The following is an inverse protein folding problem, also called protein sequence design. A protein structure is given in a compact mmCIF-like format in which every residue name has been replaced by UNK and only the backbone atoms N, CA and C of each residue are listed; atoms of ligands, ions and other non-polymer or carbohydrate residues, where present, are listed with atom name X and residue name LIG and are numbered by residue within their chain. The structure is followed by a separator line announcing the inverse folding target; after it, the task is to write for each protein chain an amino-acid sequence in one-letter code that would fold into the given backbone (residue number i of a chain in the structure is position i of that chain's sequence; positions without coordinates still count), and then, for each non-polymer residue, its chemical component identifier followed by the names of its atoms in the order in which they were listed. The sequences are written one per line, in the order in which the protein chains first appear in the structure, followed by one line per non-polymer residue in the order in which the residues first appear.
data_IF_733294259026
#
_entry.id   IF_733294259026
#
_cell.length_a   1.000
_cell.length_b   1.000
_cell.length_c   1.000
_cell.angle_alpha   90.00
_cell.angle_beta   90.00
_cell.angle_gamma   90.00
#
_symmetry.space_group_name_H-M   'P 1'
#
loop_
_entity.id
_entity.type
_entity.pdbx_description
1 polymer ?
#
# COMPACT_ATOMS: atom_id res chain seq x y z
N UNK A 1 10.14 -8.81 -7.86
CA UNK A 1 10.29 -8.09 -7.00
C UNK A 1 9.31 -8.50 -6.08
N UNK A 2 8.40 -7.35 -6.35
CA UNK A 2 7.09 -7.29 -5.71
C UNK A 2 6.25 -8.59 -5.52
N UNK A 3 6.20 -9.64 -7.00
CA UNK A 3 5.45 -10.92 -6.84
C UNK A 3 6.18 -11.66 -5.68
N UNK A 4 7.08 -11.73 -5.41
CA UNK A 4 8.04 -12.47 -4.56
C UNK A 4 7.99 -12.06 -3.01
N UNK A 5 7.73 -10.78 -2.79
CA UNK A 5 7.11 -10.11 -1.74
C UNK A 5 6.17 -10.73 -1.39
N UNK A 6 4.95 -9.87 -2.12
CA UNK A 6 3.70 -10.27 -2.19
C UNK A 6 3.11 -12.01 -1.80
N UNK A 7 3.55 -12.85 -2.63
CA UNK A 7 3.77 -14.09 -2.28
C UNK A 7 4.47 -14.27 -0.64
N UNK A 8 5.61 -13.94 -0.57
CA UNK A 8 6.05 -14.02 1.20
C UNK A 8 5.06 -13.49 2.22
N UNK A 9 4.76 -12.07 2.09
CA UNK A 9 3.58 -11.67 3.26
C UNK A 9 2.36 -12.77 2.77
N UNK A 10 1.56 -13.14 2.09
CA UNK A 10 0.88 -13.83 1.88
C UNK A 10 0.97 -15.32 2.83
N UNK A 11 2.24 -15.76 2.82
CA UNK A 11 2.48 -16.65 3.70
C UNK A 11 2.64 -16.57 5.15
N UNK A 12 3.49 -15.66 5.10
CA UNK A 12 3.47 -14.80 6.88
C UNK A 12 2.01 -14.09 7.46
N UNK A 13 1.21 -13.66 6.58
CA UNK A 13 0.12 -12.72 6.46
C UNK A 13 -1.33 -13.83 6.80
N UNK A 14 -0.87 -15.59 6.69
CA UNK A 14 -2.17 -16.01 6.20
C UNK A 14 -3.74 -16.41 6.94
N UNK A 15 -3.17 -15.96 7.83
CA UNK A 15 -4.39 -15.92 9.51
C UNK A 15 -5.08 -14.70 9.29
N UNK A 16 -4.07 -13.76 8.73
CA UNK A 16 -4.78 -12.35 8.85
C UNK A 16 -5.30 -11.57 7.82
N UNK A 17 -4.35 -11.99 6.48
CA UNK A 17 -4.63 -11.59 5.13
C UNK A 17 -5.18 -12.40 4.21
N UNK A 18 -6.47 -12.33 3.10
CA UNK A 18 -6.21 -13.35 2.48
C UNK A 18 -5.91 -12.69 0.94
N UNK A 19 -4.05 -12.56 0.90
CA UNK A 19 -4.01 -12.35 -0.54
C UNK A 19 -4.04 -13.27 -1.42
N UNK A 20 -4.56 -12.17 -2.60
CA UNK A 20 -4.60 -13.06 -3.84
C UNK A 20 -3.94 -12.52 -4.71
N UNK A 21 -3.01 -13.36 -5.46
CA UNK A 21 -2.17 -12.04 -6.65
C UNK A 21 -2.31 -12.49 -8.07
N UNK A 22 -2.71 -11.42 -8.83
CA UNK A 22 -3.01 -11.25 -10.42
C UNK A 22 -1.96 -10.78 -10.74
N UNK A 23 -0.79 -11.74 -11.76
CA UNK A 23 0.29 -11.01 -12.39
C UNK A 23 -0.42 -10.86 -13.74
N UNK A 24 -0.10 -9.96 -14.63
CA UNK A 24 -0.49 -9.37 -16.14
C UNK A 24 -0.12 -8.90 -17.01
N UNK A 25 -0.35 -8.62 -18.29
CA UNK A 25 0.50 -7.57 -18.65
C UNK A 25 -0.05 -6.18 -18.87
N UNK A 26 1.17 -5.35 -19.38
CA UNK A 26 0.27 -3.78 -18.73
C UNK A 26 -0.79 -3.41 -19.78
N UNK A 27 -1.09 -4.19 -20.96
CA UNK A 27 -2.23 -4.10 -22.04
C UNK A 27 -3.76 -4.42 -21.29
N UNK A 28 -3.41 -5.68 -20.16
CA UNK A 28 -4.26 -6.57 -19.70
C UNK A 28 -5.08 -5.93 -18.49
N UNK A 29 -4.19 -4.91 -18.10
CA UNK A 29 -3.94 -4.36 -16.56
C UNK A 29 -5.88 -4.05 -16.56
N UNK A 30 -6.10 -4.48 -15.02
CA UNK A 30 -7.56 -4.20 -14.81
C UNK A 30 -7.55 -2.75 -14.01
N UNK A 31 -8.42 -1.88 -14.29
CA UNK A 31 -8.34 -0.91 -13.54
C UNK A 31 -9.51 -0.62 -11.97
N UNK A 32 -10.31 -1.80 -11.74
CA UNK A 32 -11.19 -1.57 -11.24
C UNK A 32 -11.12 -3.22 -10.30
N UNK A 33 -11.35 -3.25 -9.36
CA UNK A 33 -11.59 -4.88 -8.84
C UNK A 33 -10.55 -5.15 -7.63
N UNK A 34 -9.39 -4.59 -7.21
CA UNK A 34 -8.86 -4.91 -6.68
C UNK A 34 -8.20 -3.40 -5.28
N UNK A 35 -8.21 -4.11 -4.62
CA UNK A 35 -7.08 -3.25 -3.24
C UNK A 35 -6.24 -2.96 -3.47
N UNK A 36 -5.13 -3.26 -3.89
CA UNK A 36 -3.81 -2.55 -4.36
C UNK A 36 -3.88 -3.20 -6.30
N UNK A 37 -3.32 -2.08 -6.67
CA UNK A 37 -2.58 -2.08 -7.92
C UNK A 37 -1.11 -1.96 -8.05
N UNK A 38 0.00 -2.48 -8.58
CA UNK A 38 1.42 -2.36 -8.61
C UNK A 38 1.48 -2.41 -9.92
N UNK A 39 2.23 -0.94 -10.46
CA UNK A 39 2.45 -0.97 -11.98
C UNK A 39 3.96 -0.80 -11.73
N UNK A 40 5.10 -1.56 -12.34
CA UNK A 40 6.36 -1.10 -12.34
C UNK A 40 6.90 -1.23 -13.73
N UNK A 41 7.22 0.08 -13.96
CA UNK A 41 8.23 0.36 -14.95
C UNK A 41 6.97 1.09 -16.12
N UNK A 42 5.93 0.12 -16.76
CA UNK A 42 4.78 0.27 -17.34
C UNK A 42 3.90 0.75 -16.91
N UNK A 43 3.54 2.13 -17.34
CA UNK A 43 1.58 2.65 -16.16
C UNK A 43 1.09 2.47 -17.28
N UNK A 44 -0.68 2.37 -16.85
CA UNK A 44 -1.38 2.47 -16.99
C UNK A 44 -1.95 4.21 -17.46
N UNK A 45 -2.89 4.03 -18.60
CA UNK A 45 -3.18 5.42 -19.28
C UNK A 45 -4.03 6.39 -18.22
N UNK A 46 -4.71 5.70 -17.61
CA UNK A 46 -5.74 6.00 -16.38
C UNK A 46 -5.42 5.99 -14.79
N UNK A 47 -5.21 6.52 -13.81
CA UNK A 47 -5.43 6.02 -12.85
C UNK A 47 -6.30 5.34 -11.98
N UNK A 48 -5.97 3.75 -11.60
CA UNK A 48 -7.39 3.40 -10.69
C UNK A 48 -7.84 4.22 -9.60
N UNK A 49 -8.81 4.27 -9.20
CA UNK A 49 -9.77 5.10 -8.21
C UNK A 49 -10.16 4.39 -7.06
N UNK A 50 -10.80 3.11 -7.24
CA UNK A 50 -11.36 2.11 -6.14
C UNK A 50 -10.27 1.26 -4.90
N UNK A 51 -8.88 1.71 -5.06
CA UNK A 51 -7.69 0.29 -4.65
C UNK A 51 -6.72 1.44 -4.41
N UNK A 52 -5.62 1.17 -3.71
CA UNK A 52 -4.18 1.65 -3.74
C UNK A 52 -3.22 1.68 -4.85
N UNK A 53 -2.80 2.40 -5.56
CA UNK A 53 -1.74 2.46 -6.42
C UNK A 53 -1.04 2.43 -5.73
N UNK A 54 0.17 1.71 -6.54
CA UNK A 54 1.70 2.05 -6.45
C UNK A 54 2.74 2.03 -7.82
N UNK A 55 3.01 3.13 -8.13
CA UNK A 55 3.54 3.51 -8.95
C UNK A 55 5.53 3.41 -8.93
N UNK A 56 6.14 2.44 -9.35
CA UNK A 56 7.65 2.16 -9.46
C UNK A 56 7.67 2.29 -10.82
N UNK A 57 9.43 2.89 -10.69
CA UNK A 57 9.72 3.30 -11.73
C UNK A 57 8.95 4.11 -13.00
N UNK A 58 7.84 4.89 -12.89
CA UNK A 58 7.18 5.33 -13.60
C UNK A 58 7.90 5.71 -14.74
N UNK A 59 7.03 4.98 -16.29
CA UNK A 59 7.62 5.77 -17.43
C UNK A 59 7.29 6.98 -17.84
N UNK A 60 5.55 7.26 -17.60
CA UNK A 60 5.02 8.17 -17.66
C UNK A 60 3.76 8.44 -16.86
N UNK A 61 2.73 9.59 -16.55
CA UNK A 61 2.37 9.87 -15.64
C UNK A 61 0.83 9.72 -15.70
N UNK A 62 0.16 9.04 -15.69
CA UNK A 62 -1.17 8.41 -15.46
C UNK A 62 -1.98 9.65 -15.72
N UNK A 63 -3.09 9.92 -16.28
CA UNK A 63 -4.38 10.64 -15.97
C UNK A 63 -4.64 10.90 -14.74
N UNK A 64 -5.22 11.60 -13.82
CA UNK A 64 -5.55 11.46 -12.84
C UNK A 64 -4.84 11.29 -11.77
N UNK A 65 -3.56 10.69 -12.00
CA UNK A 65 -2.33 10.95 -10.89
C UNK A 65 -1.72 12.48 -10.09
N UNK A 66 -1.77 13.24 -10.50
CA UNK A 66 -1.22 14.45 -10.39
C UNK A 66 -0.01 15.15 -10.36
N UNK A 67 0.84 13.94 -11.11
CA UNK A 67 2.41 13.76 -11.20
C UNK A 67 2.52 14.48 -12.74
N UNK A 68 3.78 14.77 -12.47
CA UNK A 68 4.73 15.12 -13.93
C UNK A 68 5.64 14.61 -13.77
N UNK A 69 6.44 14.22 -14.82
CA UNK A 69 7.69 13.57 -14.53
C UNK A 69 8.51 14.31 -15.61
N UNK A 70 9.89 14.21 -15.03
CA UNK A 70 11.19 14.96 -15.23
C UNK A 70 12.17 13.90 -15.78
N UNK A 71 13.18 14.03 -15.87
CA UNK A 71 14.17 13.46 -16.58
C UNK A 71 14.32 12.40 -15.74
N UNK A 72 15.24 11.32 -15.87
CA UNK A 72 16.23 10.37 -15.62
C UNK A 72 17.02 10.95 -14.85
N UNK A 73 17.55 11.34 -13.56
CA UNK A 73 19.09 11.76 -12.96
C UNK A 73 19.78 10.72 -12.71
N UNK A 74 21.45 10.58 -13.13
CA UNK A 74 22.25 9.78 -12.85
C UNK A 74 23.07 10.08 -11.97
N UNK A 75 23.57 9.05 -10.49
CA UNK A 75 23.97 9.46 -9.65
C UNK A 75 25.64 9.69 -9.35
N UNK A 76 25.83 8.74 -10.45
CA UNK A 76 27.19 8.51 -10.70
C UNK A 76 27.92 7.74 -9.89
N UNK A 77 27.22 6.93 -9.15
CA UNK A 77 27.72 6.34 -8.29
C UNK A 77 27.97 7.52 -6.18
N UNK A 78 27.58 8.62 -6.61
CA UNK A 78 27.62 9.15 -5.74
C UNK A 78 26.14 9.53 -4.92
N UNK A 79 25.55 9.76 -3.94
CA UNK A 79 23.90 10.28 -3.81
C UNK A 79 23.85 10.15 -2.55
N UNK A 80 23.21 11.08 -1.65
CA UNK A 80 22.58 11.31 -0.56
C UNK A 80 20.94 11.24 -0.52
N UNK A 81 20.49 10.51 0.72
CA UNK A 81 19.40 9.52 1.12
C UNK A 81 19.30 10.71 2.39
N UNK A 82 17.78 10.94 2.36
CA UNK A 82 16.85 11.90 3.53
C UNK A 82 15.84 11.35 3.63
N UNK A 83 14.90 10.79 4.52
CA UNK A 83 13.64 11.03 4.92
C UNK A 83 13.09 12.52 4.78
N UNK A 84 11.59 12.34 4.68
CA UNK A 84 10.86 13.41 4.64
C UNK A 84 10.65 13.45 5.92
N UNK A 85 9.44 14.28 6.27
CA UNK A 85 8.45 14.38 7.67
C UNK A 85 8.08 12.86 7.84
N UNK A 86 7.98 12.71 9.27
CA UNK A 86 7.54 11.44 9.61
C UNK A 86 6.18 10.89 9.40
N UNK A 87 6.56 9.70 9.01
CA UNK A 87 5.24 9.11 8.03
C UNK A 87 5.02 7.53 8.43
N UNK A 88 3.68 7.00 8.52
CA UNK A 88 3.41 5.71 8.51
C UNK A 88 4.16 4.37 7.51
N UNK A 89 4.57 5.29 6.50
CA UNK A 89 5.03 4.40 5.44
C UNK A 89 6.34 4.18 5.32
N UNK A 90 7.21 5.44 6.14
CA UNK A 90 8.94 5.41 6.32
C UNK A 90 9.09 4.73 7.51
N UNK A 91 8.04 4.27 8.94
CA UNK A 91 8.27 4.24 9.98
C UNK A 91 9.53 2.51 9.87
N UNK A 92 10.46 2.93 11.06
CA UNK A 92 11.73 1.98 10.66
C UNK A 92 12.41 1.71 9.79
N UNK A 93 12.46 2.45 8.39
CA UNK A 93 13.28 2.87 7.60
C UNK A 93 14.34 3.41 7.56
N UNK A 94 15.76 3.05 7.28
CA UNK A 94 17.59 3.22 7.35
C UNK A 94 17.75 3.95 5.88
N UNK A 95 17.93 4.88 5.31
CA UNK A 95 18.25 4.88 4.11
C UNK A 95 19.75 4.58 4.47
N UNK A 96 20.05 4.61 5.14
CA UNK A 96 21.53 4.16 4.88
C UNK A 96 21.83 2.64 4.58
N UNK A 97 21.15 2.02 4.87
CA UNK A 97 20.89 0.66 4.37
C UNK A 97 20.49 0.13 3.15
N UNK A 98 20.30 1.29 2.35
CA UNK A 98 20.54 1.72 0.66
C UNK A 98 22.03 1.71 0.25
N UNK A 99 22.09 0.84 -0.13
CA UNK A 99 23.77 1.02 -0.79
C UNK A 99 24.17 1.91 -2.04
N UNK A 100 22.90 1.43 -3.17
CA UNK A 100 23.32 1.76 -4.35
C UNK A 100 21.94 2.29 -4.79
N UNK A 101 22.02 3.56 -5.63
CA UNK A 101 20.94 4.17 -6.09
C UNK A 101 21.84 4.80 -7.52
N UNK A 102 21.64 3.92 -8.64
CA UNK A 102 22.65 4.37 -10.06
C UNK A 102 21.46 5.46 -10.80
N UNK A 103 20.49 5.32 -10.90
CA UNK A 103 19.24 6.63 -11.50
C UNK A 103 18.21 6.44 -10.39
N UNK A 104 17.56 7.65 -10.87
CA UNK A 104 16.21 8.01 -10.51
C UNK A 104 15.56 8.71 -11.38
N UNK A 105 13.86 8.96 -11.28
CA UNK A 105 12.79 9.64 -12.40
C UNK A 105 12.78 10.93 -11.18
N UNK A 106 12.75 12.18 -11.82
CA UNK A 106 12.09 13.74 -11.37
C UNK A 106 10.74 13.40 -11.28
N UNK A 107 10.44 13.95 -10.26
CA UNK A 107 8.83 13.57 -10.37
C UNK A 107 8.18 14.80 -9.65
N UNK A 108 7.38 15.63 -10.27
CA UNK A 108 7.25 16.46 -9.84
C UNK A 108 5.65 16.34 -9.47
N UNK A 109 5.21 16.39 -8.08
CA UNK A 109 4.14 16.11 -7.38
C UNK A 109 2.81 17.60 -7.31
N UNK A 110 1.39 17.18 -7.89
CA UNK A 110 0.56 18.47 -7.41
C UNK A 110 0.24 18.22 -5.69
N UNK A 111 -0.25 19.11 -5.31
CA UNK A 111 -0.92 19.32 -4.04
C UNK A 111 -1.47 17.76 -3.71
N UNK A 112 -1.18 17.88 -2.27
CA UNK A 112 -1.81 16.67 -1.49
C UNK A 112 -0.97 15.65 -1.53
N UNK A 113 0.37 15.51 -2.30
CA UNK A 113 1.48 14.59 -2.17
C UNK A 113 2.32 14.82 -0.88
N UNK A 114 2.73 13.68 0.04
CA UNK A 114 3.42 13.60 0.85
C UNK A 114 4.71 13.15 0.61
N UNK A 115 5.79 14.15 0.84
CA UNK A 115 7.25 13.42 -0.04
C UNK A 115 8.03 12.85 1.08
N UNK A 116 8.55 11.51 1.12
CA UNK A 116 9.02 10.62 1.89
C UNK A 116 10.14 10.22 2.12
N UNK A 117 10.94 10.02 1.29
CA UNK A 117 12.25 9.99 0.55
C UNK A 117 12.78 10.80 -0.17
N UNK A 118 13.73 10.92 -0.28
CA UNK A 118 14.74 12.15 -1.23
C UNK A 118 16.10 11.44 -1.47
N UNK A 119 16.63 11.59 -2.80
CA UNK A 119 17.42 11.25 -3.25
C UNK A 119 18.31 12.68 -3.68
N UNK A 120 19.03 12.76 -3.30
CA UNK A 120 20.00 14.38 -3.29
C UNK A 120 19.01 15.75 -3.05
N UNK A 121 18.44 15.25 -2.57
CA UNK A 121 17.55 16.71 -2.31
C UNK A 121 16.42 16.69 -3.04
N UNK A 122 16.01 15.77 -4.41
CA UNK A 122 14.44 14.89 -5.06
C UNK A 122 13.87 14.01 -4.44
N UNK A 123 12.51 14.52 -4.30
CA UNK A 123 11.27 13.47 -3.77
C UNK A 123 11.58 12.15 -4.93
N UNK A 124 11.66 10.95 -4.16
CA UNK A 124 12.02 9.54 -4.86
C UNK A 124 10.65 8.55 -4.39
N UNK A 125 10.69 8.67 -3.20
CA UNK A 125 9.05 8.21 -2.91
C UNK A 125 7.96 9.47 -1.69
N UNK A 126 6.52 9.06 -2.63
CA UNK A 126 5.88 9.74 -2.37
C UNK A 126 4.67 9.16 -1.63
N UNK A 127 3.53 9.76 -1.39
CA UNK A 127 2.39 9.22 -0.70
C UNK A 127 1.10 10.61 -0.90
N UNK A 128 0.08 9.91 -1.53
CA UNK A 128 -0.90 10.60 -1.33
C UNK A 128 -1.92 9.74 -0.75
N UNK A 129 -2.96 10.15 0.12
CA UNK A 129 -3.89 9.46 1.11
C UNK A 129 -5.31 10.49 0.96
N UNK A 130 -6.03 10.22 -0.01
CA UNK A 130 -7.38 11.51 -0.35
C UNK A 130 -8.57 10.06 -0.77
N UNK A 131 -10.01 10.50 -0.64
CA UNK A 131 -10.87 9.61 -0.60
C UNK A 131 -10.88 8.75 -1.84
N UNK A 132 -10.67 9.54 -3.01
CA UNK A 132 -10.64 8.94 -4.47
C UNK A 132 -9.22 8.53 -4.83
N UNK A 133 -7.87 8.92 -4.34
CA UNK A 133 -6.52 8.91 -4.66
C UNK A 133 -5.84 8.57 -3.73
N UNK A 134 -5.59 6.77 -3.59
CA UNK A 134 -4.86 6.61 -3.28
C UNK A 134 -3.31 6.06 -3.48
N UNK A 135 -2.51 7.17 -3.50
CA UNK A 135 -1.15 6.81 -4.45
C UNK A 135 0.15 6.65 -3.75
N UNK A 136 0.93 5.91 -3.94
CA UNK A 136 2.63 5.83 -3.71
C UNK A 136 3.44 5.67 -4.93
N UNK A 137 4.18 6.98 -4.74
CA UNK A 137 5.09 6.52 -6.20
C UNK A 137 6.74 6.33 -5.32
N UNK A 138 7.28 5.40 -6.35
CA UNK A 138 8.48 4.96 -5.95
C UNK A 138 9.43 4.91 -7.20
N UNK A 139 9.94 6.44 -7.52
CA UNK A 139 11.26 6.98 -8.65
C UNK A 139 12.09 6.52 -8.96
N UNK A 140 12.83 4.99 -8.21
CA UNK A 140 13.75 4.28 -8.72
C UNK A 140 13.56 3.05 -9.63
N UNK A 141 14.34 2.70 -10.15
CA UNK A 141 14.59 1.59 -10.91
C UNK A 141 15.12 -0.05 -10.05
N UNK A 142 14.12 -0.66 -10.00
CA UNK A 142 14.89 -2.04 -9.29
C UNK A 142 16.40 -2.45 -10.01
N UNK A 143 15.93 -2.35 -11.08
CA UNK A 143 17.03 -2.61 -12.31
C UNK A 143 18.70 -1.99 -11.76
N UNK A 144 18.14 -0.62 -11.08
CA UNK A 144 19.32 0.16 -11.17
C UNK A 144 19.31 0.40 -9.68
N UNK A 145 19.22 0.01 -8.71
CA UNK A 145 19.34 0.33 -7.63
C UNK A 145 19.46 -1.17 -6.58
N UNK A 146 19.88 -1.13 -5.57
CA UNK A 146 19.97 -2.62 -4.37
C UNK A 146 18.48 -2.07 -3.18
N UNK A 147 17.72 -0.88 -3.64
CA UNK A 147 16.44 -1.22 -2.42
C UNK A 147 15.93 -2.08 -2.36
N UNK A 148 15.41 -2.86 -3.20
CA UNK A 148 14.60 -3.97 -3.71
C UNK A 148 15.34 -5.52 -2.74
N UNK A 149 16.47 -5.48 -2.28
CA UNK A 149 16.98 -6.34 -1.69
C UNK A 149 17.62 -5.82 -0.25
N UNK A 150 17.08 -4.65 -0.03
CA UNK A 150 17.40 -4.21 1.75
C UNK A 150 16.11 -4.48 2.31
N UNK A 151 16.78 -4.42 3.88
CA UNK A 151 15.15 -4.30 4.51
C UNK A 151 13.97 -3.63 4.24
N UNK A 152 14.78 -2.28 3.77
CA UNK A 152 13.60 -1.23 3.74
C UNK A 152 12.85 -1.43 3.10
N UNK A 153 12.84 -2.40 1.72
CA UNK A 153 11.51 -2.69 0.73
C UNK A 153 10.47 -3.29 1.63
N UNK A 154 10.84 -4.74 2.05
CA UNK A 154 9.77 -5.25 2.57
C UNK A 154 8.77 -4.42 3.89
N UNK A 155 9.78 -3.29 4.96
CA UNK A 155 9.80 -2.61 5.51
C UNK A 155 8.57 -1.76 5.32
N UNK A 156 8.96 -1.01 3.96
CA UNK A 156 8.25 -0.38 3.35
C UNK A 156 6.67 -0.49 2.84
N UNK A 157 6.85 -1.68 1.91
CA UNK A 157 5.64 -2.45 1.59
C UNK A 157 4.98 -3.05 2.94
N UNK A 158 5.20 -3.51 4.33
CA UNK A 158 4.33 -4.05 5.19
C UNK A 158 3.39 -2.74 5.46
N UNK A 159 4.20 -1.77 5.90
CA UNK A 159 4.21 -0.36 6.13
C UNK A 159 2.97 0.79 5.29
N UNK A 160 3.04 0.25 4.24
CA UNK A 160 2.05 0.62 2.89
C UNK A 160 1.01 -0.30 3.08
N UNK A 161 0.71 -1.83 3.37
CA UNK A 161 -0.34 -2.48 3.62
C UNK A 161 -1.21 -1.83 5.03
N UNK A 162 -0.17 -1.61 5.73
CA UNK A 162 -1.18 -1.25 6.97
C UNK A 162 -1.78 0.06 7.27
N UNK A 163 -0.59 0.84 6.54
CA UNK A 163 -1.63 2.45 6.63
C UNK A 163 -2.64 2.32 5.57
N UNK A 164 -2.58 2.06 4.37
CA UNK A 164 -3.81 1.64 3.43
C UNK A 164 -5.00 0.75 3.67
N UNK A 165 -4.04 -0.29 4.00
CA UNK A 165 -4.82 -1.54 3.76
C UNK A 165 -4.77 -2.50 5.24
N UNK A 166 -5.11 -1.80 6.42
CA UNK A 166 -5.22 -2.22 7.46
C UNK A 166 -6.29 -3.46 7.67
N UNK A 167 -5.77 -4.79 8.44
CA UNK A 167 -6.45 -5.94 8.65
C UNK A 167 -7.73 -5.24 8.96
N UNK A 168 -9.29 -5.82 8.65
CA UNK A 168 -10.47 -6.15 9.59
C UNK A 168 -10.54 -6.32 10.77
N UNK A 169 -9.38 -7.11 11.36
CA UNK A 169 -9.22 -7.88 12.45
C UNK A 169 -8.13 -7.22 12.61
N UNK A 170 -7.62 -7.18 14.21
CA UNK A 170 -5.91 -7.00 14.61
C UNK A 170 -5.80 -9.03 15.62
N UNK A 171 -6.80 -9.53 15.63
CA UNK A 171 -6.50 -10.78 15.86
C UNK A 171 -7.25 -11.66 15.36
N UNK A 172 -7.06 -13.22 15.25
CA UNK A 172 -8.26 -14.15 14.85
C UNK A 172 -8.72 -15.05 16.17
N UNK A 173 -8.05 -14.14 17.73
CA UNK A 173 -8.98 -15.21 18.82
C UNK A 173 -8.93 -13.66 19.84
N UNK A 174 -10.32 -13.99 20.33
CA UNK A 174 -10.07 -12.62 20.99
C UNK A 174 -11.09 -13.68 22.38
N UNK A 175 -10.80 -12.71 23.64
CA UNK A 175 -11.40 -13.09 24.75
C UNK A 175 -12.84 -12.53 25.21
N UNK A 176 -13.48 -13.82 25.55
CA UNK A 176 -15.12 -13.20 26.15
C UNK A 176 -15.11 -12.39 26.78
N UNK A 177 -15.86 -10.95 26.49
CA UNK A 177 -16.32 -9.83 26.97
C UNK A 177 -15.31 -8.48 26.59
N UNK A 178 -13.78 -8.98 25.55
CA UNK A 178 -13.36 -8.23 24.79
C UNK A 178 -13.96 -7.56 24.05
N UNK A 179 -13.59 -6.32 23.98
CA UNK A 179 -14.16 -5.51 22.58
C UNK A 179 -13.19 -5.90 21.65
N UNK A 180 -13.43 -5.78 20.36
CA UNK A 180 -13.12 -5.91 19.28
C UNK A 180 -13.90 -4.59 18.59
N UNK A 181 -12.76 -4.15 18.20
CA UNK A 181 -12.15 -3.52 17.00
C UNK A 181 -12.15 -3.62 15.61
N UNK A 182 -13.29 -3.63 14.53
CA UNK A 182 -13.40 -3.64 13.12
C UNK A 182 -13.04 -2.74 11.89
N UNK A 183 -11.76 -2.78 11.82
CA UNK A 183 -11.52 -1.96 10.98
C UNK A 183 -11.96 -2.29 9.47
N UNK A 184 -13.23 -1.69 9.27
CA UNK A 184 -13.75 -2.31 7.64
C UNK A 184 -13.58 -1.06 6.43
N UNK A 185 -13.26 -1.28 5.41
CA UNK A 185 -13.00 -0.42 4.29
C UNK A 185 -14.37 -0.48 3.43
N UNK A 186 -15.39 -1.21 3.21
CA UNK A 186 -16.64 -1.13 2.56
C UNK A 186 -17.66 -0.31 3.03
N UNK A 187 -18.50 -0.53 2.38
CA UNK A 187 -20.35 0.19 2.41
C UNK A 187 -20.66 -0.31 4.39
N UNK A 188 -20.68 -1.85 3.96
CA UNK A 188 -21.35 -2.45 5.40
C UNK A 188 -20.12 -3.60 5.83
N UNK A 189 -20.41 -3.62 7.05
CA UNK A 189 -19.99 -4.88 7.99
C UNK A 189 -21.03 -5.61 8.70
N UNK A 190 -21.51 -6.81 8.41
CA UNK A 190 -22.21 -7.69 9.06
C UNK A 190 -21.17 -9.06 10.54
N UNK A 191 -21.51 -8.94 11.07
CA UNK A 191 -20.92 -9.64 12.14
C UNK A 191 -22.00 -10.83 12.44
N UNK A 192 -21.28 -12.13 12.71
CA UNK A 192 -22.43 -13.29 12.72
C UNK A 192 -21.73 -14.13 13.49
N UNK A 193 -22.79 -13.97 14.85
CA UNK A 193 -21.71 -15.01 15.81
C UNK A 193 -22.91 -15.47 16.86
N UNK A 194 -22.39 -16.39 18.16
CA UNK A 194 -23.19 -17.08 18.58
C UNK A 194 -24.59 -16.37 19.58
N UNK A 195 -23.92 -14.86 20.06
CA UNK A 195 -24.78 -14.09 20.14
C UNK A 195 -25.77 -13.15 19.60
N UNK A 196 -25.77 -13.43 18.40
CA UNK A 196 -26.31 -13.12 17.35
C UNK A 196 -25.85 -12.14 16.23
N UNK A 197 -26.65 -11.50 15.56
CA UNK A 197 -26.18 -11.14 13.96
C UNK A 197 -26.06 -9.41 14.65
N UNK A 198 -24.92 -8.86 13.89
CA UNK A 198 -24.76 -7.12 14.33
C UNK A 198 -24.19 -6.37 12.89
N UNK A 199 -25.17 -5.75 12.37
CA UNK A 199 -24.75 -4.81 11.31
C UNK A 199 -24.41 -3.49 11.29
N UNK A 200 -23.52 -3.10 10.24
CA UNK A 200 -23.12 -2.12 10.69
C UNK A 200 -22.84 -1.18 9.50
N UNK A 201 -23.05 -0.01 8.94
CA UNK A 201 -23.57 1.14 8.55
C UNK A 201 -22.46 2.21 8.58
N UNK A 202 -21.87 2.56 9.81
CA UNK A 202 -20.63 3.24 9.84
C UNK A 202 -19.57 2.73 10.66
N UNK A 203 -18.26 2.73 9.76
CA UNK A 203 -17.04 2.36 10.24
C UNK A 203 -15.98 3.61 10.59
N UNK A 204 -15.22 3.17 11.57
CA UNK A 204 -14.98 1.91 11.88
C UNK A 204 -15.98 1.75 13.28
N UNK A 205 -16.23 -0.10 13.30
CA UNK A 205 -17.01 -0.36 14.29
C UNK A 205 -16.22 -0.84 15.79
N UNK A 206 -17.09 -1.16 16.67
CA UNK A 206 -16.94 -2.19 17.50
C UNK A 206 -18.08 -2.92 18.35
N UNK A 207 -17.42 -4.84 18.21
CA UNK A 207 -18.88 -5.51 18.82
C UNK A 207 -18.16 -5.88 20.06
N UNK A 208 -18.77 -6.13 21.18
CA UNK A 208 -18.16 -7.29 22.31
C UNK A 208 -18.81 -8.70 22.08
N UNK A 209 -17.33 -9.32 22.10
CA UNK A 209 -17.99 -10.77 21.97
C UNK A 209 -18.27 -11.48 23.14
N UNK A 210 -19.84 -11.36 23.58
CA UNK A 210 -20.32 -11.75 24.72
C UNK A 210 -19.68 -13.21 25.07
N UNK A 211 -20.33 -14.23 23.78
CA UNK A 211 -19.99 -16.17 24.08
C UNK A 211 -19.39 -16.20 23.20
N UNK A 212 -18.40 -17.74 24.11
CA UNK A 212 -17.90 -18.18 23.14
C UNK A 212 -18.19 -19.07 22.06
N UNK A 213 -17.05 -18.78 21.35
CA UNK A 213 -17.61 -19.62 19.56
C UNK A 213 -17.07 -18.98 18.44
N UNK A 214 -17.28 -19.31 17.13
CA UNK A 214 -16.71 -17.98 16.10
C UNK A 214 -17.76 -17.53 15.75
N UNK A 215 -17.47 -16.14 15.72
CA UNK A 215 -17.65 -15.21 14.87
C UNK A 215 -17.08 -14.51 13.27
N UNK A 216 -18.07 -14.71 12.51
CA UNK A 216 -17.59 -14.74 11.18
C UNK A 216 -18.05 -13.16 11.20
N UNK A 217 -17.19 -12.43 9.99
CA UNK A 217 -17.38 -11.16 9.66
C UNK A 217 -17.03 -11.04 8.19
N UNK A 218 -17.84 -10.71 7.95
CA UNK A 218 -18.62 -10.28 6.11
C UNK A 218 -18.55 -8.98 5.78
N UNK A 219 -17.76 -8.26 5.22
CA UNK A 219 -17.47 -7.08 4.33
C UNK A 219 -17.89 -7.23 3.36
N UNK A 220 -19.15 -5.99 2.69
CA UNK A 220 -19.33 -5.51 1.43
C UNK A 220 -18.81 -4.62 0.72
N UNK A 221 -18.26 -4.41 -0.37
CA UNK A 221 -17.33 -3.27 -0.92
C UNK A 221 -18.67 -2.81 -2.19
N UNK A 222 -18.46 -1.49 -2.48
CA UNK A 222 -19.04 -0.95 -3.17
C UNK A 222 -19.28 -1.50 -4.53
N UNK A 223 -17.98 -2.75 -5.30
CA UNK A 223 -18.10 -3.09 -6.23
C UNK A 223 -18.87 -4.44 -6.59
N UNK A 224 -19.86 -5.22 -5.17
CA UNK A 224 -20.72 -6.08 -5.43
C UNK A 224 -20.02 -7.60 -4.94
#
# INVERSE_FOLDING_TARGET
FFYDLLSSLREIKRNQWNIQIVETSPSNAATEGFDLYVFEHTMPDVTPTDGVVLFADPDKAPTGSGLQLGDIEKTGGSFTLALGEPHPITALMDPARIPTISEYRRVYPSEGYSELLYCNGEPILLAKNEPNAKIVVLAISFSQSDYSVTPDFPIMMYNLFQYYIPATLTSNAFEVGETVKLNARGESLSVDGPDGKYEFTSLPAQIVANMPGDYTVTQTNMAG
#
